data_IF_410523372746
#
_entry.id   IF_410523372746
#
_cell.length_a   1.000
_cell.length_b   1.000
_cell.length_c   1.000
_cell.angle_alpha   90.00
_cell.angle_beta   90.00
_cell.angle_gamma   90.00
#
_symmetry.space_group_name_H-M   'P 1'
#
loop_
_entity.id
_entity.type
_entity.pdbx_description
1 polymer ?
#
# COMPACT_ATOMS: atom_id res chain seq x y z
N UNK A 1 16.42 -3.90 -12.45
CA UNK A 1 16.15 -4.88 -13.34
C UNK A 1 17.60 -5.74 -13.54
N UNK A 2 18.73 -4.47 -14.10
CA UNK A 2 19.95 -4.52 -14.18
C UNK A 2 21.11 -4.66 -13.12
N UNK A 3 20.34 -4.36 -11.97
CA UNK A 3 20.66 -4.40 -10.00
C UNK A 3 21.06 -5.63 -9.87
N UNK A 4 20.24 -6.82 -10.42
CA UNK A 4 19.46 -8.19 -9.95
C UNK A 4 18.85 -8.14 -8.65
N UNK A 5 17.91 -7.19 -8.05
CA UNK A 5 16.92 -6.88 -7.04
C UNK A 5 16.03 -7.97 -7.05
N UNK A 6 15.44 -8.75 -5.80
CA UNK A 6 14.34 -9.66 -5.63
C UNK A 6 13.39 -9.05 -5.49
N UNK A 7 13.49 -7.70 -5.02
CA UNK A 7 11.94 -7.33 -4.33
C UNK A 7 12.55 -5.91 -3.80
N UNK A 8 11.19 -5.18 -4.03
CA UNK A 8 11.23 -3.39 -3.94
C UNK A 8 10.25 -3.35 -2.89
N UNK A 9 10.53 -3.06 -2.00
CA UNK A 9 9.44 -2.26 -1.21
C UNK A 9 8.96 -0.91 -0.76
N UNK A 10 7.95 -0.35 -1.07
CA UNK A 10 7.34 1.07 -1.47
C UNK A 10 6.23 1.65 -0.78
N UNK A 11 6.36 2.78 -0.04
CA UNK A 11 7.30 3.61 -0.02
C UNK A 11 7.92 3.70 1.27
N UNK A 12 8.66 4.54 1.57
CA UNK A 12 8.96 5.35 2.75
C UNK A 12 7.90 6.46 3.32
N UNK A 13 8.04 6.89 4.32
CA UNK A 13 7.84 7.86 5.18
C UNK A 13 7.68 9.41 3.80
N UNK A 14 6.84 10.53 4.44
CA UNK A 14 6.48 11.62 3.53
C UNK A 14 7.31 12.87 4.39
N UNK A 15 7.83 13.83 3.71
CA UNK A 15 7.86 15.18 4.21
C UNK A 15 7.43 15.74 3.91
N UNK A 16 6.58 16.02 2.73
CA UNK A 16 5.12 16.92 2.43
C UNK A 16 4.00 17.21 3.77
N UNK A 17 3.67 18.44 3.90
CA UNK A 17 3.00 19.04 4.68
C UNK A 17 1.55 19.43 4.23
N UNK A 18 1.57 19.68 3.04
CA UNK A 18 0.43 19.70 2.20
C UNK A 18 -0.83 18.92 2.25
N UNK A 19 -1.56 19.44 2.60
CA UNK A 19 -3.24 18.69 2.57
C UNK A 19 -3.65 17.86 3.79
N UNK A 20 -2.60 18.09 4.27
CA UNK A 20 -2.93 17.30 5.67
C UNK A 20 -4.11 17.44 6.99
N UNK A 21 -5.12 17.94 6.35
CA UNK A 21 -6.40 18.88 7.06
C UNK A 21 -6.07 18.82 8.42
N UNK A 22 -4.60 18.79 8.89
CA UNK A 22 -4.39 18.96 9.91
C UNK A 22 -5.08 20.12 10.95
N UNK A 23 -6.35 20.04 11.46
CA UNK A 23 -6.60 21.00 12.80
C UNK A 23 -5.79 20.58 14.06
N UNK A 24 -4.54 20.08 13.78
CA UNK A 24 -3.76 19.52 14.34
C UNK A 24 -3.03 20.68 14.90
N UNK A 25 -1.91 20.95 16.18
CA UNK A 25 -1.25 21.62 16.81
C UNK A 25 -0.06 22.06 15.64
N UNK A 26 -0.10 23.30 15.43
CA UNK A 26 0.94 23.83 14.54
C UNK A 26 2.20 23.72 14.56
N UNK A 27 2.20 23.27 16.23
CA UNK A 27 3.99 22.82 16.34
C UNK A 27 4.64 21.76 15.83
N UNK A 28 3.31 20.74 15.71
CA UNK A 28 3.60 18.94 15.16
C UNK A 28 3.79 19.05 13.82
N UNK A 29 3.36 20.08 13.05
CA UNK A 29 3.70 20.53 11.60
C UNK A 29 4.93 20.57 11.05
N UNK A 30 5.73 21.56 12.11
CA UNK A 30 6.98 22.14 12.08
C UNK A 30 8.20 21.16 12.12
N UNK A 31 7.49 19.60 12.89
CA UNK A 31 8.41 18.87 13.50
C UNK A 31 9.21 18.36 12.02
N UNK A 32 10.53 18.21 12.32
CA UNK A 32 11.65 17.35 11.46
C UNK A 32 11.03 15.99 11.12
N UNK A 33 10.94 15.50 10.30
CA UNK A 33 10.65 13.69 10.75
C UNK A 33 9.93 13.17 8.75
N UNK A 34 9.62 12.10 8.55
CA UNK A 34 9.10 11.46 8.04
C UNK A 34 7.46 11.30 8.68
N UNK A 35 6.20 11.83 7.58
CA UNK A 35 5.06 11.48 8.11
C UNK A 35 4.97 10.31 7.60
N UNK A 36 4.63 9.02 8.38
CA UNK A 36 3.56 7.84 8.25
C UNK A 36 1.89 7.97 8.34
N UNK A 37 1.53 6.40 8.24
CA UNK A 37 0.23 6.51 8.33
C UNK A 37 -0.90 7.25 6.98
N UNK A 38 -2.35 7.39 7.04
CA UNK A 38 -2.47 7.95 6.28
C UNK A 38 -2.79 9.04 5.29
N UNK A 39 -1.69 9.99 5.58
CA UNK A 39 -1.16 10.99 4.57
C UNK A 39 -0.49 10.32 3.58
N UNK A 40 0.01 9.35 3.95
CA UNK A 40 0.90 8.54 2.64
C UNK A 40 0.48 7.33 1.64
N UNK A 41 -1.09 7.23 1.94
CA UNK A 41 -1.90 6.20 1.71
C UNK A 41 -1.75 6.37 0.14
N UNK A 42 -2.27 7.36 -0.65
CA UNK A 42 -2.51 7.71 -1.71
C UNK A 42 -1.58 7.85 -2.47
N UNK A 43 -0.31 8.89 -2.14
CA UNK A 43 0.92 8.91 -2.92
C UNK A 43 1.59 7.12 -3.04
N UNK A 44 1.66 6.50 -1.95
CA UNK A 44 2.06 5.22 -1.93
C UNK A 44 1.42 4.16 -2.88
N UNK A 45 0.09 4.45 -3.05
CA UNK A 45 -0.56 3.58 -3.80
C UNK A 45 -0.36 4.14 -5.37
N UNK A 46 -0.13 5.10 -6.11
CA UNK A 46 0.29 5.69 -7.07
C UNK A 46 1.73 5.34 -7.32
N UNK A 47 2.63 5.06 -6.44
CA UNK A 47 4.02 4.82 -6.49
C UNK A 47 4.05 3.73 -7.01
N UNK A 48 3.12 2.66 -6.38
CA UNK A 48 3.56 0.99 -6.59
C UNK A 48 2.32 0.84 -7.82
N UNK A 49 1.68 1.70 -8.32
CA UNK A 49 1.08 1.44 -9.34
C UNK A 49 2.23 1.89 -10.82
N UNK A 50 2.58 3.23 -10.78
CA UNK A 50 4.11 2.93 -11.46
C UNK A 50 5.28 2.05 -11.32
N UNK A 51 5.55 1.54 -10.48
CA UNK A 51 6.23 0.12 -10.21
C UNK A 51 6.35 -0.71 -11.21
N UNK A 52 4.72 -1.24 -10.70
CA UNK A 52 4.48 -2.30 -11.27
C UNK A 52 4.15 -2.23 -13.19
N UNK A 53 3.55 -0.82 -13.58
CA UNK A 53 3.67 -0.75 -14.58
C UNK A 53 5.18 -1.00 -15.42
N UNK A 54 5.93 -0.76 -14.36
CA UNK A 54 7.89 -0.65 -15.64
C UNK A 54 8.30 -2.01 -14.71
N UNK A 55 7.90 -2.84 -13.85
CA UNK A 55 8.81 -3.99 -13.78
C UNK A 55 7.67 -5.49 -13.54
N UNK A 56 6.16 -4.92 -13.66
CA UNK A 56 5.55 -6.22 -13.60
C UNK A 56 5.22 -7.32 -12.39
N UNK A 57 5.66 -8.36 -13.05
CA UNK A 57 5.97 -9.49 -12.40
C UNK A 57 7.69 -10.08 -12.14
N UNK A 58 8.21 -9.54 -12.65
CA UNK A 58 9.58 -9.54 -12.75
C UNK A 58 10.26 -9.26 -11.36
N UNK A 59 9.68 -8.61 -10.62
CA UNK A 59 10.18 -8.26 -9.51
C UNK A 59 9.24 -8.63 -8.37
N UNK A 60 9.35 -8.90 -7.11
CA UNK A 60 8.87 -8.56 -5.87
C UNK A 60 8.27 -7.47 -5.10
N UNK A 61 7.12 -6.59 -5.38
CA UNK A 61 6.75 -5.32 -5.09
C UNK A 61 5.98 -5.59 -3.28
N UNK A 62 6.34 -5.08 -2.65
CA UNK A 62 6.04 -5.37 -1.03
C UNK A 62 5.26 -3.41 -1.07
N UNK A 63 3.95 -3.71 -1.07
CA UNK A 63 3.41 -2.07 -0.84
C UNK A 63 3.15 -1.87 0.91
N UNK A 64 3.58 -0.55 1.05
CA UNK A 64 3.77 -0.20 2.77
C UNK A 64 2.89 1.40 2.61
N UNK A 65 2.78 1.88 3.32
CA UNK A 65 2.18 3.23 3.71
C UNK A 65 0.89 3.63 3.82
N UNK A 66 -0.13 3.63 4.91
CA UNK A 66 -1.59 4.38 4.55
C UNK A 66 -2.46 2.64 4.72
N UNK A 67 -2.05 1.44 5.19
CA UNK A 67 -3.00 0.58 5.04
C UNK A 67 -3.49 0.64 6.47
N UNK A 68 -4.79 1.26 6.18
CA UNK A 68 -5.79 0.79 7.76
C UNK A 68 -6.31 -0.31 7.59
N UNK A 69 -6.74 -0.74 6.23
CA UNK A 69 -8.07 -1.83 6.64
C UNK A 69 -8.09 -2.48 5.05
N UNK A 70 -8.44 -3.89 5.40
CA UNK A 70 -8.46 -4.80 4.36
C UNK A 70 -8.97 -3.86 2.62
N UNK A 71 -9.73 -2.65 2.56
CA UNK A 71 -9.54 -2.05 1.44
C UNK A 71 -8.77 -1.76 0.60
N UNK A 72 -7.99 -0.79 1.77
CA UNK A 72 -6.34 -0.94 1.79
C UNK A 72 -5.58 -1.14 0.65
N UNK A 73 -5.52 -2.51 1.26
CA UNK A 73 -4.45 -3.86 1.42
C UNK A 73 -5.44 -4.09 -0.12
N UNK A 74 -6.36 -4.49 -0.21
CA UNK A 74 -6.79 -4.49 -2.06
C UNK A 74 -6.45 -3.54 -2.89
N UNK A 75 -6.66 -2.50 -2.67
CA UNK A 75 -5.99 -1.84 -3.75
C UNK A 75 -4.52 -1.78 -3.83
N UNK A 76 -3.58 -2.08 -3.05
CA UNK A 76 -2.64 -2.52 -3.09
C UNK A 76 -2.09 -3.90 -3.61
N UNK A 77 -2.95 -5.04 -3.59
CA UNK A 77 -2.61 -6.11 -4.55
C UNK A 77 -2.87 -5.58 -6.06
N UNK A 78 -4.23 -5.37 -6.01
CA UNK A 78 -4.97 -4.82 -7.72
C UNK A 78 -3.55 -3.95 -8.18
N UNK A 79 -3.01 -3.10 -7.28
CA UNK A 79 -2.05 -1.93 -8.02
C UNK A 79 -0.73 -2.58 -8.49
N UNK A 80 -0.17 -3.96 -7.70
CA UNK A 80 0.55 -5.17 -7.95
C UNK A 80 1.84 -5.31 -7.24
N UNK A 81 0.99 -4.94 -5.43
CA UNK A 81 1.82 -5.62 -4.39
C UNK A 81 1.66 -7.09 -4.32
N UNK A 82 2.36 -7.66 -4.06
CA UNK A 82 2.64 -9.29 -3.91
C UNK A 82 2.44 -9.54 -2.13
N UNK A 83 3.14 -8.56 -1.65
CA UNK A 83 3.12 -8.40 0.04
C UNK A 83 2.69 -6.88 0.40
N UNK A 84 2.12 -7.19 1.77
CA UNK A 84 1.59 -6.19 2.11
C UNK A 84 2.44 -5.81 3.63
N UNK A 85 2.78 -4.76 3.97
CA UNK A 85 3.43 -4.24 5.02
C UNK A 85 2.78 -3.32 5.52
N UNK A 86 2.41 -3.17 6.54
CA UNK A 86 1.51 -2.28 7.84
C UNK A 86 1.96 -1.96 9.18
N UNK A 87 2.05 -0.71 9.26
CA UNK A 87 3.59 -0.36 10.75
C UNK A 87 2.12 0.43 11.29
N UNK A 88 1.71 1.96 11.26
CA UNK A 88 0.94 2.89 12.16
C UNK A 88 -0.48 2.19 12.25
N UNK A 89 -1.22 1.87 11.28
CA UNK A 89 -2.23 1.09 11.96
C UNK A 89 -2.57 -0.01 12.81
N UNK A 90 -1.17 -0.62 12.92
CA UNK A 90 -1.08 -1.67 14.08
C UNK A 90 -0.78 -0.88 14.86
N UNK A 91 -0.23 0.21 15.31
CA UNK A 91 -0.02 1.08 16.42
C UNK A 91 -1.83 1.29 16.86
N UNK A 92 -2.58 1.91 16.29
CA UNK A 92 -3.82 2.13 16.85
C UNK A 92 -4.86 0.89 16.75
N UNK A 93 -5.14 -0.29 16.10
CA UNK A 93 -5.78 -1.15 15.75
C UNK A 93 -5.24 -2.47 16.86
N UNK A 94 -4.21 -1.89 17.04
CA UNK A 94 -3.66 -3.36 18.33
C UNK A 94 -3.16 -4.75 17.25
N UNK A 95 -3.23 -5.94 17.85
CA UNK A 95 -2.18 -6.94 17.56
C UNK A 95 -3.24 -7.99 16.47
N UNK A 96 -4.56 -7.61 16.57
CA UNK A 96 -5.97 -8.27 15.94
C UNK A 96 -5.50 -7.49 14.66
N UNK A 97 -5.13 -6.70 14.25
CA UNK A 97 -5.06 -5.93 13.11
C UNK A 97 -4.36 -6.51 11.97
N UNK A 98 -3.53 -7.30 11.84
CA UNK A 98 -3.33 -8.39 10.54
C UNK A 98 -4.37 -9.46 10.29
N UNK A 99 -5.42 -9.75 11.46
CA UNK A 99 -5.79 -10.77 11.21
C UNK A 99 -7.40 -10.13 10.56
N UNK A 100 -7.50 -9.18 11.00
CA UNK A 100 -8.31 -8.22 10.71
C UNK A 100 -8.36 -8.28 9.08
N UNK A 101 -7.23 -7.51 8.35
CA UNK A 101 -6.87 -7.42 6.93
C UNK A 101 -6.80 -8.82 6.28
N UNK A 102 -6.65 -10.09 6.62
CA UNK A 102 -6.16 -11.60 6.31
C UNK A 102 -8.01 -11.41 6.23
N UNK A 103 -9.38 -11.70 7.22
CA UNK A 103 -9.92 -11.58 6.65
C UNK A 103 -10.59 -11.04 6.27
N UNK A 104 -10.40 -9.65 6.03
CA UNK A 104 -11.01 -9.07 4.97
C UNK A 104 -10.79 -9.13 3.19
N UNK A 105 -9.30 -9.76 3.23
CA UNK A 105 -9.13 -10.12 2.04
C UNK A 105 -9.72 -11.56 1.29
N UNK A 106 -9.76 -11.73 2.74
CA UNK A 106 -10.68 -13.51 1.93
C UNK A 106 -11.97 -12.98 1.47
N UNK A 107 -12.76 -11.81 1.87
CA UNK A 107 -13.76 -12.06 1.68
C UNK A 107 -13.70 -11.29 0.25
N UNK A 108 -12.70 -10.07 -0.10
CA UNK A 108 -12.84 -9.39 -1.02
C UNK A 108 -12.24 -10.61 -2.38
N UNK A 109 -11.48 -11.33 -2.08
CA UNK A 109 -11.10 -12.37 -3.22
C UNK A 109 -12.48 -13.28 -3.10
N UNK A 110 -13.21 -13.85 -2.28
CA UNK A 110 -14.88 -14.37 -2.17
C UNK A 110 -15.34 -13.95 -3.30
N UNK A 111 -15.36 -12.12 -3.24
CA UNK A 111 -16.33 -11.33 -3.99
C UNK A 111 -16.26 -11.12 -5.36
N UNK A 112 -14.78 -11.48 -6.05
CA UNK A 112 -14.17 -11.22 -6.78
C UNK A 112 -13.70 -11.94 -7.97
N UNK A 113 -13.42 -11.24 -9.43
CA UNK A 113 -13.44 -12.60 -10.56
C UNK A 113 -12.32 -13.20 -10.37
N UNK A 114 -11.60 -13.38 -9.28
CA UNK A 114 -10.18 -13.84 -9.37
C UNK A 114 -10.34 -15.62 -8.47
N UNK A 115 -9.50 -16.22 -9.03
CA UNK A 115 -9.63 -17.41 -7.97
C UNK A 115 -8.26 -17.33 -6.84
N UNK A 116 -7.48 -16.82 -7.26
CA UNK A 116 -6.71 -16.69 -6.15
C UNK A 116 -5.90 -15.45 -5.48
N UNK A 117 -5.37 -14.87 -5.19
CA UNK A 117 -4.71 -13.53 -4.64
C UNK A 117 -3.42 -12.94 -5.61
N UNK A 118 -2.56 -14.20 -6.42
CA UNK A 118 -1.56 -13.97 -7.24
C UNK A 118 -2.47 -13.11 -8.70
N UNK A 119 -3.94 -13.73 -9.07
CA UNK A 119 -4.28 -13.60 -10.39
C UNK A 119 -4.62 -11.79 -10.15
N UNK A 120 -5.12 -11.20 -8.69
CA UNK A 120 -5.46 -10.41 -8.30
C UNK A 120 -4.47 -9.40 -8.79
N UNK A 121 -3.03 -9.72 -8.18
CA UNK A 121 -1.96 -9.24 -8.19
C UNK A 121 -1.80 -7.96 -9.49
N UNK A 122 -1.58 -6.71 -9.59
CA UNK A 122 -1.76 -5.64 -10.75
C UNK A 122 -2.78 -5.74 -11.48
N UNK A 123 -4.04 -7.08 -11.56
CA UNK A 123 -4.89 -6.85 -12.42
C UNK A 123 -5.61 -5.22 -12.87
N UNK A 124 -5.58 -4.40 -12.02
CA UNK A 124 -5.90 -3.28 -12.10
C UNK A 124 -5.01 -2.21 -13.16
N UNK A 125 -3.87 -2.19 -12.78
CA UNK A 125 -2.91 -1.80 -13.53
C UNK A 125 -2.54 -2.09 -14.88
N UNK A 126 -2.56 -3.41 -15.06
CA UNK A 126 -2.73 -4.31 -16.19
C UNK A 126 -3.84 -3.78 -17.22
N UNK A 127 -5.01 -3.67 -16.68
CA UNK A 127 -6.13 -3.14 -17.41
C UNK A 127 -5.88 -1.50 -17.80
N UNK A 128 -5.30 -0.53 -17.01
CA UNK A 128 -5.13 0.52 -17.64
C UNK A 128 -3.77 0.79 -18.46
N UNK A 129 -2.89 -0.02 -18.93
CA UNK A 129 -1.78 -0.06 -19.98
C UNK A 129 -2.53 -0.74 -21.22
N UNK A 130 -4.33 -1.12 -21.00
CA UNK A 130 -4.35 -1.71 -22.38
C UNK A 130 -5.48 -0.42 -23.16
#
# INVERSE_FOLDING_TARGET
LELGLDGIIATNTTIAREGLGLKSDPALVKETGGLSGAPVKERSLEVLRRLYARVGDRITLIGVGGIENAEDAWQRILAGATLIQGYSAFIYEGPFYARAIHKGLAARLAASPYATLAEAVGAETRKAAQ
#
